data_IF_726246369084
#
_entry.id   IF_726246369084
#
_cell.length_a   1.000
_cell.length_b   1.000
_cell.length_c   1.000
_cell.angle_alpha   90.00
_cell.angle_beta   90.00
_cell.angle_gamma   90.00
#
_symmetry.space_group_name_H-M   'P 1'
#
loop_
_entity.id
_entity.type
_entity.pdbx_description
1 polymer ?
#
# COMPACT_ATOMS: atom_id res chain seq x y z
N UNK A 1 21.26 16.81 -11.99
CA UNK A 1 22.11 16.39 -12.21
C UNK A 1 23.64 15.73 -11.72
N UNK A 2 23.76 16.04 -11.27
CA UNK A 2 24.92 15.62 -10.25
C UNK A 2 24.72 14.68 -9.29
N UNK A 3 23.57 14.70 -8.82
CA UNK A 3 23.11 13.92 -7.41
C UNK A 3 22.78 12.41 -8.75
N UNK A 4 22.15 12.54 -9.94
CA UNK A 4 21.96 11.26 -10.96
C UNK A 4 22.95 10.59 -11.52
N UNK A 5 24.08 11.12 -11.44
CA UNK A 5 25.47 11.02 -12.24
C UNK A 5 26.07 10.77 -11.01
N UNK A 6 26.38 10.71 -9.43
CA UNK A 6 26.54 10.36 -8.40
C UNK A 6 25.77 8.79 -8.22
N UNK A 7 24.65 9.00 -8.39
CA UNK A 7 23.52 7.90 -8.43
C UNK A 7 24.17 6.94 -9.28
N UNK A 8 24.53 6.94 -10.49
CA UNK A 8 25.10 6.18 -11.78
C UNK A 8 26.43 5.57 -11.54
N UNK A 9 27.44 6.84 -11.17
CA UNK A 9 28.15 6.27 -11.03
C UNK A 9 28.71 5.08 -9.68
N UNK A 10 27.57 5.13 -8.42
CA UNK A 10 28.02 4.22 -7.22
C UNK A 10 27.22 3.12 -7.64
N UNK A 11 25.91 2.90 -8.26
CA UNK A 11 25.40 1.61 -9.18
C UNK A 11 26.70 1.25 -9.98
N UNK A 12 27.14 1.63 -10.57
CA UNK A 12 27.66 0.62 -11.35
C UNK A 12 29.36 0.32 -10.74
N UNK A 13 29.89 0.58 -9.61
CA UNK A 13 31.10 0.22 -9.26
C UNK A 13 30.76 -0.95 -8.15
N UNK A 14 31.10 -1.82 -7.90
CA UNK A 14 31.38 -2.76 -7.02
C UNK A 14 31.69 -2.20 -5.83
N UNK A 15 31.04 -1.36 -4.53
CA UNK A 15 31.54 -0.58 -4.18
C UNK A 15 31.86 -0.23 -2.80
N UNK A 16 32.56 0.10 -2.42
CA UNK A 16 33.10 0.14 -0.99
C UNK A 16 32.82 1.14 -0.42
N UNK A 17 31.23 1.19 0.69
CA UNK A 17 30.44 2.04 1.21
C UNK A 17 31.51 3.35 1.51
N UNK A 18 31.08 4.96 1.01
CA UNK A 18 31.21 6.07 0.97
C UNK A 18 30.67 6.78 1.92
N UNK A 19 31.41 8.01 2.33
CA UNK A 19 30.59 9.03 3.07
C UNK A 19 30.43 9.62 1.88
N UNK A 20 29.05 10.57 1.88
CA UNK A 20 28.61 11.65 1.09
C UNK A 20 28.00 12.49 2.07
N UNK A 21 28.65 13.51 1.80
CA UNK A 21 28.49 14.93 2.16
C UNK A 21 27.85 15.80 1.36
N UNK A 22 25.93 16.34 1.52
CA UNK A 22 25.83 17.59 0.30
C UNK A 22 25.17 18.39 1.41
N UNK A 23 25.81 20.22 0.57
CA UNK A 23 24.60 20.68 1.65
C UNK A 23 23.80 21.42 0.50
N UNK A 24 22.42 21.64 1.21
CA UNK A 24 21.49 22.94 0.53
C UNK A 24 21.65 22.17 -0.80
N UNK A 25 20.96 20.53 -1.15
CA UNK A 25 20.76 19.85 -2.47
C UNK A 25 19.57 20.66 -3.16
N UNK A 26 18.33 21.43 -2.76
CA UNK A 26 17.37 22.20 -2.82
C UNK A 26 17.78 23.13 -3.88
N UNK A 27 18.63 23.91 -3.67
CA UNK A 27 19.13 25.42 -4.45
C UNK A 27 18.73 24.94 -6.12
N UNK A 28 18.14 25.71 -6.33
CA UNK A 28 17.60 25.43 -7.63
C UNK A 28 16.72 24.85 -8.35
N UNK A 29 16.30 23.92 -7.48
CA UNK A 29 15.24 22.84 -7.69
C UNK A 29 13.74 23.06 -7.60
N UNK A 30 13.43 22.79 -8.29
CA UNK A 30 11.37 23.40 -8.60
C UNK A 30 10.99 22.50 -7.29
N UNK A 31 10.08 22.53 -6.82
CA UNK A 31 9.74 21.60 -5.32
C UNK A 31 9.13 20.37 -6.24
N UNK A 32 8.91 19.86 -7.24
CA UNK A 32 8.60 17.93 -7.63
C UNK A 32 9.84 17.82 -7.72
N UNK A 33 10.84 18.65 -8.58
CA UNK A 33 12.27 17.79 -7.84
C UNK A 33 12.95 17.98 -6.67
N UNK A 34 12.37 18.43 -5.90
CA UNK A 34 13.11 18.52 -4.30
C UNK A 34 12.80 17.52 -3.59
N UNK A 35 11.69 16.34 -4.07
CA UNK A 35 10.80 15.66 -3.88
C UNK A 35 12.14 14.05 -4.93
N UNK A 36 12.22 14.15 -5.69
CA UNK A 36 13.11 13.40 -6.61
C UNK A 36 14.54 13.06 -5.92
N UNK A 37 14.93 14.84 -5.66
CA UNK A 37 16.29 14.56 -4.75
C UNK A 37 16.02 13.75 -3.68
N UNK A 38 15.25 13.95 -2.52
CA UNK A 38 15.30 13.30 -1.48
C UNK A 38 15.01 11.61 -1.87
N UNK A 39 14.80 11.36 -2.62
CA UNK A 39 14.48 9.68 -2.59
C UNK A 39 15.60 9.44 -3.71
N UNK A 40 16.87 10.62 -4.11
CA UNK A 40 17.81 9.46 -4.94
C UNK A 40 18.84 10.01 -3.53
N UNK A 41 18.71 10.73 -2.59
CA UNK A 41 19.75 10.88 -1.20
C UNK A 41 19.09 9.53 0.01
N UNK A 42 17.90 9.26 -0.28
CA UNK A 42 17.59 7.89 0.26
C UNK A 42 17.99 6.88 -0.42
N UNK A 43 17.68 6.34 -1.58
CA UNK A 43 18.77 5.46 -2.09
C UNK A 43 19.73 5.41 -2.05
N UNK A 44 20.69 6.68 -2.29
CA UNK A 44 22.29 6.20 -2.07
C UNK A 44 22.12 5.76 -0.72
N UNK A 45 22.13 6.30 0.45
CA UNK A 45 22.23 6.17 1.94
C UNK A 45 21.53 4.18 2.11
N UNK A 46 21.47 3.71 1.30
CA UNK A 46 21.21 2.40 1.66
C UNK A 46 22.46 1.48 1.07
N UNK A 47 23.53 1.88 0.84
CA UNK A 47 24.75 1.49 0.86
C UNK A 47 25.53 2.30 1.24
N UNK A 48 25.65 3.80 1.59
CA UNK A 48 26.54 4.87 1.99
C UNK A 48 25.54 5.91 3.57
N UNK A 49 27.06 6.14 3.86
CA UNK A 49 26.73 7.42 4.89
C UNK A 49 26.27 8.43 4.08
N UNK A 50 25.17 9.08 4.14
CA UNK A 50 24.43 10.22 3.40
C UNK A 50 24.32 11.68 4.42
N UNK A 51 24.87 12.32 4.62
CA UNK A 51 24.89 13.36 5.30
C UNK A 51 24.45 14.51 4.38
N UNK A 52 23.26 15.58 4.75
CA UNK A 52 23.19 16.75 3.95
C UNK A 52 22.10 17.63 4.82
N UNK A 53 22.68 19.00 5.16
CA UNK A 53 22.37 19.81 5.10
C UNK A 53 20.67 20.41 4.26
N UNK A 54 20.25 20.90 4.84
CA UNK A 54 18.73 21.63 4.26
C UNK A 54 17.85 22.56 5.39
N UNK A 55 16.95 23.36 4.35
CA UNK A 55 15.85 24.06 4.97
C UNK A 55 15.02 23.65 4.31
N UNK A 56 14.56 22.64 3.11
CA UNK A 56 13.63 22.52 2.56
C UNK A 56 13.12 21.06 3.09
N UNK A 57 11.28 20.86 3.74
CA UNK A 57 10.94 20.03 4.10
C UNK A 57 10.80 19.11 2.81
N UNK A 58 10.69 19.05 1.83
CA UNK A 58 10.16 18.63 0.89
C UNK A 58 11.10 17.31 0.69
N UNK A 59 13.12 17.98 1.15
CA UNK A 59 14.15 17.08 1.40
C UNK A 59 13.63 15.83 2.86
N UNK A 60 13.03 16.11 3.54
CA UNK A 60 12.63 15.46 4.82
C UNK A 60 11.87 14.41 4.60
N UNK A 61 11.35 14.19 3.51
CA UNK A 61 10.18 13.24 3.53
C UNK A 61 10.27 11.89 3.04
N UNK A 62 11.64 11.70 3.49
CA UNK A 62 11.81 10.19 3.38
C UNK A 62 12.84 9.68 4.38
N UNK A 63 12.93 10.35 5.04
CA UNK A 63 13.64 10.51 6.33
C UNK A 63 12.83 10.00 7.49
N UNK A 64 13.27 9.41 8.66
CA UNK A 64 12.93 9.31 9.83
C UNK A 64 13.11 10.63 10.51
N UNK A 65 12.52 10.58 12.11
CA UNK A 65 12.79 11.74 12.91
C UNK A 65 14.35 11.48 13.75
N UNK A 66 14.08 9.95 13.50
CA UNK A 66 15.34 9.44 14.01
C UNK A 66 17.12 9.99 13.71
N UNK A 67 16.71 9.81 12.04
CA UNK A 67 17.41 10.51 11.29
C UNK A 67 17.96 12.26 10.84
N UNK A 68 16.67 12.75 11.17
CA UNK A 68 17.07 14.31 11.26
C UNK A 68 17.75 15.03 12.69
N UNK A 69 18.29 15.94 12.22
CA UNK A 69 19.11 16.81 13.72
C UNK A 69 18.84 18.15 13.23
N UNK A 70 18.26 18.55 13.86
CA UNK A 70 17.78 20.46 13.80
C UNK A 70 18.69 20.81 14.59
N UNK A 71 19.65 22.03 14.01
CA UNK A 71 20.32 23.10 14.44
C UNK A 71 19.58 24.34 14.48
N UNK A 72 19.59 24.61 15.64
CA UNK A 72 19.34 25.88 16.49
C UNK A 72 20.20 26.67 17.15
N UNK A 73 19.72 28.37 17.15
CA UNK A 73 21.02 28.83 18.10
C UNK A 73 20.24 29.20 19.47
N UNK A 74 21.40 29.01 20.62
CA UNK A 74 20.73 28.93 22.17
C UNK A 74 20.80 30.60 22.14
N UNK A 75 20.77 30.47 23.67
CA UNK A 75 20.28 32.11 24.10
C UNK A 75 21.63 32.53 23.57
N UNK A 76 22.61 31.71 23.77
CA UNK A 76 24.42 32.97 23.48
C UNK A 76 24.45 33.11 21.45
N UNK A 77 23.77 32.71 21.05
CA UNK A 77 23.79 32.51 19.76
C UNK A 77 24.85 31.78 19.25
N UNK A 78 25.09 30.73 19.68
CA UNK A 78 25.68 29.30 19.52
C UNK A 78 24.88 28.46 18.71
N UNK A 79 25.44 27.54 17.65
CA UNK A 79 24.64 26.33 16.96
C UNK A 79 24.66 25.45 18.13
N UNK A 80 23.21 25.07 18.35
CA UNK A 80 23.21 23.42 19.31
C UNK A 80 22.43 22.78 18.59
N UNK A 81 22.52 21.22 18.56
CA UNK A 81 21.72 20.33 17.90
C UNK A 81 20.67 19.68 18.98
N UNK A 82 19.82 20.04 19.11
CA UNK A 82 18.15 20.05 19.39
C UNK A 82 18.44 18.26 20.05
N UNK A 83 18.22 17.56 20.95
CA UNK A 83 18.47 16.00 21.24
C UNK A 83 17.30 15.33 20.81
N UNK A 84 16.05 16.45 21.01
CA UNK A 84 14.61 15.56 20.54
C UNK A 84 14.09 16.66 19.38
N UNK A 85 14.12 16.43 18.40
CA UNK A 85 13.64 16.86 17.46
C UNK A 85 12.26 16.87 17.14
N UNK A 86 11.52 17.72 17.15
CA UNK A 86 9.36 16.72 16.59
C UNK A 86 9.66 18.01 15.28
N UNK A 87 8.76 17.14 14.63
CA UNK A 87 8.96 17.40 13.42
C UNK A 87 7.93 18.37 12.83
N UNK A 88 6.86 18.69 14.29
CA UNK A 88 5.89 19.57 13.74
C UNK A 88 6.97 21.09 14.28
N UNK A 89 7.38 21.07 14.92
CA UNK A 89 8.62 22.19 15.57
C UNK A 89 9.55 22.51 14.30
N UNK A 90 10.09 21.24 14.01
CA UNK A 90 10.66 21.48 12.76
C UNK A 90 10.13 22.29 11.76
N UNK A 91 9.08 22.20 10.90
CA UNK A 91 7.98 22.87 10.02
C UNK A 91 7.59 24.29 10.56
N UNK A 92 7.54 23.95 11.80
CA UNK A 92 7.27 25.66 12.67
C UNK A 92 8.34 26.73 12.29
N UNK A 93 9.40 26.09 12.54
CA UNK A 93 10.64 26.59 12.70
C UNK A 93 11.34 27.11 10.85
N UNK A 94 10.52 25.95 10.11
CA UNK A 94 10.87 26.58 8.64
C UNK A 94 9.80 27.14 8.44
N UNK A 95 8.59 27.66 8.79
CA UNK A 95 7.34 28.73 8.50
C UNK A 95 6.67 27.95 7.31
N UNK A 96 6.36 26.49 7.98
CA UNK A 96 5.25 25.58 7.51
C UNK A 96 3.87 25.40 8.26
N UNK A 97 3.19 25.78 8.00
CA UNK A 97 1.67 25.88 9.49
C UNK A 97 1.61 23.66 8.95
N UNK A 98 0.46 23.82 10.20
CA UNK A 98 -0.06 22.57 10.14
C UNK A 98 -0.83 21.66 8.76
N UNK A 99 -0.96 22.53 7.96
CA UNK A 99 -1.43 21.78 7.13
C UNK A 99 -0.45 21.75 5.88
N UNK A 100 0.40 22.42 6.04
CA UNK A 100 2.18 21.49 4.82
C UNK A 100 2.61 20.49 5.84
N UNK A 101 1.44 20.01 6.78
CA UNK A 101 2.31 18.94 8.17
C UNK A 101 1.93 17.49 7.15
N UNK A 102 1.13 17.36 6.31
CA UNK A 102 1.11 16.13 5.71
C UNK A 102 2.16 15.17 5.35
N UNK A 103 2.81 15.21 6.40
CA UNK A 103 4.00 14.22 5.95
C UNK A 103 3.77 12.62 5.22
N UNK A 104 2.92 13.22 3.85
CA UNK A 104 2.31 11.52 3.41
C UNK A 104 3.39 11.41 2.21
N UNK A 105 4.01 10.95 1.60
CA UNK A 105 4.72 10.42 0.07
C UNK A 105 4.10 9.57 -0.31
N UNK A 106 2.77 8.79 0.07
CA UNK A 106 2.13 7.62 -0.85
C UNK A 106 1.02 7.60 -0.25
N UNK A 107 -0.14 7.43 -1.34
CA UNK A 107 -1.49 7.56 -0.47
C UNK A 107 -2.47 6.09 -1.09
N UNK A 108 -2.56 5.14 -0.44
CA UNK A 108 -3.81 4.08 -0.58
C UNK A 108 -5.07 4.51 -0.05
N UNK A 109 -5.56 4.68 -1.72
CA UNK A 109 -7.13 4.57 -1.58
C UNK A 109 -8.03 3.14 -1.84
N UNK A 110 -8.59 2.78 -0.68
CA UNK A 110 -9.08 1.60 -0.66
C UNK A 110 -10.70 1.53 0.05
N UNK A 111 -11.40 0.17 -0.46
CA UNK A 111 -13.24 0.33 -0.60
C UNK A 111 -14.00 0.52 0.80
N UNK A 112 -13.31 -0.40 1.58
CA UNK A 112 -13.93 -0.84 3.58
C UNK A 112 -12.52 -0.84 4.33
N UNK A 113 -12.99 -0.57 5.22
CA UNK A 113 -12.29 -0.10 6.89
C UNK A 113 -11.33 -1.05 7.19
N UNK A 114 -12.11 -2.49 6.65
CA UNK A 114 -11.57 -4.00 6.34
C UNK A 114 -9.74 -3.80 5.99
N UNK A 115 -9.89 -3.40 5.17
CA UNK A 115 -9.07 -3.09 4.17
C UNK A 115 -7.93 -2.42 3.99
N UNK A 116 -8.12 -1.05 5.04
CA UNK A 116 -7.60 0.00 5.89
C UNK A 116 -6.70 -0.58 6.66
N UNK A 117 -7.25 -1.84 7.71
CA UNK A 117 -6.30 -2.56 8.53
C UNK A 117 -5.21 -3.69 8.42
N UNK A 118 -6.06 -4.24 7.01
CA UNK A 118 -5.12 -5.37 6.35
C UNK A 118 -4.05 -4.84 5.13
N UNK A 119 -4.25 -3.90 4.96
CA UNK A 119 -2.90 -3.14 4.00
C UNK A 119 -1.93 -3.16 4.93
N UNK A 120 -2.05 -2.38 5.91
CA UNK A 120 -0.43 -2.01 6.74
C UNK A 120 0.12 -3.77 7.17
N UNK A 121 -0.46 -4.55 7.49
CA UNK A 121 0.05 -5.89 7.29
C UNK A 121 0.82 -6.18 6.34
N UNK A 122 0.35 -6.14 5.23
CA UNK A 122 1.28 -6.33 4.36
C UNK A 122 2.57 -5.38 3.98
N UNK A 123 2.43 -4.22 3.99
CA UNK A 123 3.38 -3.37 4.00
C UNK A 123 4.36 -3.66 4.87
N UNK A 124 4.01 -3.81 6.15
CA UNK A 124 5.24 -3.82 7.10
C UNK A 124 5.91 -5.22 6.85
N UNK A 125 5.33 -6.23 6.18
CA UNK A 125 6.15 -7.56 5.63
C UNK A 125 7.16 -7.51 4.73
N UNK A 126 6.57 -6.58 3.83
CA UNK A 126 7.24 -7.06 1.85
C UNK A 126 7.97 -5.62 2.26
N UNK A 127 7.52 -4.80 2.83
CA UNK A 127 8.36 -3.49 2.94
C UNK A 127 9.53 -2.61 4.01
N UNK A 128 10.11 -2.34 3.69
CA UNK A 128 11.14 -1.50 4.87
C UNK A 128 10.79 0.10 5.21
N UNK A 129 10.97 0.52 6.73
CA UNK A 129 10.50 1.57 6.58
C UNK A 129 9.16 2.42 6.01
N UNK A 130 8.12 1.09 6.25
CA UNK A 130 6.56 1.84 5.95
C UNK A 130 5.90 2.33 7.53
N UNK A 131 6.73 1.16 8.21
CA UNK A 131 5.87 1.90 9.53
C UNK A 131 6.90 1.98 11.29
N UNK A 132 6.10 2.74 12.12
CA UNK A 132 7.57 2.70 12.98
C UNK A 132 7.41 1.50 13.91
N UNK A 133 7.63 1.75 14.99
CA UNK A 133 7.70 0.32 16.26
C UNK A 133 6.71 -0.06 16.85
N UNK A 134 5.71 1.08 16.82
CA UNK A 134 4.13 0.73 17.01
C UNK A 134 3.54 -0.18 15.95
N UNK A 135 3.70 -0.09 15.07
CA UNK A 135 3.09 -0.36 13.52
C UNK A 135 2.00 0.51 13.12
N UNK A 136 2.29 2.04 13.08
CA UNK A 136 1.89 3.17 12.56
C UNK A 136 2.62 3.66 11.26
N UNK A 137 1.99 3.85 10.40
CA UNK A 137 2.43 3.83 9.05
C UNK A 137 3.04 5.57 8.93
N UNK A 138 4.36 5.11 8.81
CA UNK A 138 5.26 6.34 8.19
C UNK A 138 5.23 6.53 6.90
N UNK A 139 4.64 7.75 6.50
CA UNK A 139 4.24 8.79 5.57
C UNK A 139 3.83 8.11 4.35
N UNK A 140 2.85 7.02 4.90
CA UNK A 140 1.86 6.18 4.24
C UNK A 140 0.55 6.77 4.49
N UNK A 141 -0.62 6.93 3.57
CA UNK A 141 -1.98 8.04 4.22
C UNK A 141 -2.59 6.31 3.59
N UNK A 142 -3.85 5.63 4.12
CA UNK A 142 -5.22 4.82 3.96
C UNK A 142 -6.05 5.47 3.98
N UNK A 143 -7.09 5.99 2.95
CA UNK A 143 -8.24 6.82 2.90
C UNK A 143 -9.12 5.51 2.49
N UNK A 144 -10.41 5.77 3.06
CA UNK A 144 -11.61 4.53 2.84
C UNK A 144 -12.40 5.44 1.79
N UNK A 145 -13.19 5.07 1.04
CA UNK A 145 -13.81 5.43 0.21
C UNK A 145 -15.42 5.26 1.05
N UNK A 146 -15.39 4.27 1.62
CA UNK A 146 -16.65 3.59 2.82
C UNK A 146 -17.71 3.34 1.89
N UNK A 147 -17.74 3.27 0.04
CA UNK A 147 -18.83 2.64 -0.55
C UNK A 147 -17.86 2.99 -2.44
N UNK A 148 -18.79 2.02 -2.87
CA UNK A 148 -18.28 1.96 -4.30
C UNK A 148 -18.41 3.16 -5.22
N UNK A 149 -18.79 4.56 -4.77
CA UNK A 149 -19.32 5.56 -5.31
C UNK A 149 -18.56 6.54 -5.30
N UNK A 150 -18.08 6.90 -6.82
CA UNK A 150 -17.16 7.33 -7.60
C UNK A 150 -16.83 8.60 -6.81
N UNK A 151 -18.07 9.49 -6.55
CA UNK A 151 -18.06 10.78 -6.18
C UNK A 151 -17.13 10.95 -4.42
N UNK A 152 -16.82 9.85 -3.70
CA UNK A 152 -16.02 10.14 -2.87
C UNK A 152 -14.59 10.04 -3.02
N UNK A 153 -14.75 8.95 -3.92
CA UNK A 153 -13.26 9.09 -4.56
C UNK A 153 -12.65 9.95 -5.22
N UNK A 154 -13.58 10.61 -5.93
CA UNK A 154 -13.34 12.43 -6.70
C UNK A 154 -12.73 13.19 -5.66
N UNK A 155 -13.74 13.53 -4.50
CA UNK A 155 -13.02 13.99 -3.50
C UNK A 155 -12.10 14.10 -2.83
N UNK A 156 -11.75 12.75 -2.73
CA UNK A 156 -10.55 12.38 -2.62
C UNK A 156 -8.98 12.75 -3.33
N UNK A 157 -9.48 12.67 -4.40
CA UNK A 157 -8.51 12.95 -5.61
C UNK A 157 -8.29 14.18 -5.82
N UNK A 158 -9.14 14.96 -5.48
CA UNK A 158 -8.92 16.46 -5.30
C UNK A 158 -8.39 17.31 -4.16
N UNK A 159 -8.33 16.45 -2.96
CA UNK A 159 -7.71 16.75 -1.57
C UNK A 159 -6.11 16.20 -1.82
N UNK A 160 -6.07 15.22 -2.90
CA UNK A 160 -4.58 15.07 -3.05
C UNK A 160 -4.19 15.87 -4.07
N UNK A 161 -4.58 16.21 -4.77
CA UNK A 161 -4.36 17.40 -5.61
C UNK A 161 -3.41 18.82 -4.85
N UNK A 162 -4.18 19.25 -3.99
CA UNK A 162 -4.31 20.14 -2.91
C UNK A 162 -3.00 20.04 -2.01
N UNK A 163 -2.52 18.57 -1.81
CA UNK A 163 -1.36 18.14 -1.05
C UNK A 163 -0.34 17.50 -2.12
N UNK A 164 -0.23 18.16 -3.19
CA UNK A 164 1.40 17.71 -4.34
C UNK A 164 1.43 16.06 -4.71
N UNK A 165 0.53 15.43 -4.13
CA UNK A 165 0.89 14.18 -4.50
C UNK A 165 0.12 13.09 -5.87
N UNK A 166 0.65 14.21 -6.87
CA UNK A 166 -0.28 13.77 -8.38
C UNK A 166 0.27 12.52 -8.73
N UNK A 167 0.51 11.72 -8.23
CA UNK A 167 1.46 10.33 -9.48
C UNK A 167 1.96 9.23 -8.42
N UNK A 168 1.38 10.02 -6.14
CA UNK A 168 1.73 9.20 -5.73
C UNK A 168 0.84 8.51 -4.93
N UNK A 169 -0.26 7.84 -5.96
CA UNK A 169 -1.28 7.25 -4.99
C UNK A 169 -1.72 5.79 -5.99
N UNK A 170 -2.25 4.88 -5.20
CA UNK A 170 -2.75 3.42 -5.84
C UNK A 170 -4.37 3.49 -5.26
N UNK A 171 -5.14 3.11 -6.05
CA UNK A 171 -6.82 2.92 -5.79
C UNK A 171 -6.36 1.36 -5.60
N UNK A 172 -6.64 0.69 -4.62
CA UNK A 172 -7.20 -0.92 -4.47
C UNK A 172 -8.74 -0.83 -4.43
N UNK A 173 -9.06 -1.92 -5.25
CA UNK A 173 -10.37 -2.23 -5.70
C UNK A 173 -11.27 -3.43 -5.43
N UNK A 174 -12.34 -3.81 -4.80
CA UNK A 174 -12.58 -4.96 -4.72
C UNK A 174 -13.11 -5.06 -6.90
N UNK A 175 -12.90 -6.62 -6.79
CA UNK A 175 -13.19 -6.99 -8.23
C UNK A 175 -15.43 -7.36 -8.47
N UNK A 176 -15.31 -7.43 -7.81
CA UNK A 176 -16.93 -8.24 -7.56
C UNK A 176 -17.07 -9.48 -8.21
N UNK A 177 -16.18 -10.18 -8.29
CA UNK A 177 -16.37 -11.15 -9.76
C UNK A 177 -16.46 -10.70 -11.29
N UNK A 178 -15.91 -9.53 -11.20
CA UNK A 178 -15.62 -8.80 -12.73
C UNK A 178 -14.20 -9.10 -13.68
N UNK A 179 -14.28 -8.85 -14.36
CA UNK A 179 -12.61 -9.19 -14.69
C UNK A 179 -12.01 -7.36 -14.36
N UNK A 180 -10.98 -7.76 -14.01
CA UNK A 180 -10.28 -6.98 -13.46
C UNK A 180 -10.10 -6.12 -14.46
N UNK A 181 -9.22 -5.95 -15.76
CA UNK A 181 -8.62 -5.39 -16.84
C UNK A 181 -9.86 -4.61 -17.41
N UNK A 182 -10.91 -4.98 -17.43
CA UNK A 182 -12.84 -4.55 -17.80
C UNK A 182 -12.77 -3.48 -16.95
N UNK A 183 -12.38 -3.51 -15.87
CA UNK A 183 -13.25 -2.48 -15.11
C UNK A 183 -11.92 -1.76 -14.40
N UNK A 184 -10.67 -1.71 -14.44
CA UNK A 184 -9.62 -0.93 -14.53
C UNK A 184 -9.49 0.47 -15.55
N UNK A 185 -9.99 0.01 -16.72
CA UNK A 185 -10.12 0.27 -18.08
C UNK A 185 -11.02 1.22 -17.94
N UNK A 186 -12.79 1.43 -17.19
CA UNK A 186 -13.66 1.86 -17.25
C UNK A 186 -13.47 2.64 -16.26
N UNK A 187 -12.60 2.40 -15.11
CA UNK A 187 -12.56 3.61 -14.29
C UNK A 187 -11.52 4.55 -14.98
N UNK A 188 -10.05 4.28 -15.20
CA UNK A 188 -9.63 5.29 -15.98
C UNK A 188 -10.34 6.22 -16.79
N UNK A 189 -10.83 5.60 -17.52
CA UNK A 189 -12.10 6.09 -18.80
C UNK A 189 -12.72 7.36 -17.80
N UNK A 190 -13.61 6.73 -16.84
CA UNK A 190 -14.46 7.81 -16.07
C UNK A 190 -13.56 9.10 -15.33
N UNK A 191 -12.50 9.12 -14.93
CA UNK A 191 -11.82 9.94 -14.26
C UNK A 191 -11.20 10.67 -15.58
N UNK A 192 -10.72 10.13 -16.51
CA UNK A 192 -10.57 10.79 -17.78
C UNK A 192 -11.72 11.81 -18.04
N UNK A 193 -12.78 11.70 -18.44
CA UNK A 193 -14.06 11.90 -18.40
C UNK A 193 -14.00 13.51 -17.72
N UNK A 194 -14.16 13.03 -16.13
CA UNK A 194 -14.32 14.08 -15.30
C UNK A 194 -13.18 15.44 -15.35
N UNK A 195 -11.74 14.73 -15.72
CA UNK A 195 -11.19 15.81 -15.63
C UNK A 195 -11.27 16.57 -16.70
N UNK A 196 -11.99 16.76 -18.32
CA UNK A 196 -12.47 17.14 -19.53
C UNK A 196 -13.46 18.29 -19.06
N UNK A 197 -14.30 18.06 -17.82
CA UNK A 197 -15.52 18.61 -17.23
C UNK A 197 -15.13 20.13 -16.27
N UNK A 198 -14.20 19.14 -15.56
CA UNK A 198 -13.65 20.29 -14.14
C UNK A 198 -12.50 21.43 -14.65
N UNK A 199 -12.86 22.51 -14.31
CA UNK A 199 -11.51 23.24 -13.94
C UNK A 199 -10.71 23.22 -13.24
N UNK A 200 -10.66 22.31 -12.38
CA UNK A 200 -9.73 21.89 -11.03
C UNK A 200 -8.72 20.98 -11.58
N UNK A 201 -7.95 20.61 -12.64
CA UNK A 201 -7.23 19.86 -12.56
C UNK A 201 -7.04 18.80 -11.71
N UNK A 202 -7.13 17.59 -11.51
CA UNK A 202 -6.99 16.41 -10.99
C UNK A 202 -5.98 16.01 -11.07
N UNK A 203 -5.59 15.10 -10.48
CA UNK A 203 -4.25 13.85 -10.84
C UNK A 203 -4.57 13.52 -11.62
N UNK A 204 -3.98 12.69 -12.53
CA UNK A 204 -4.15 12.18 -13.82
C UNK A 204 -4.33 10.96 -13.55
N UNK A 205 -5.11 9.96 -13.41
CA UNK A 205 -5.41 8.88 -13.05
C UNK A 205 -4.85 7.55 -14.12
N UNK A 206 -4.15 7.01 -14.19
CA UNK A 206 -3.12 6.27 -15.13
C UNK A 206 -3.39 4.55 -14.74
N UNK A 207 -3.47 4.10 -15.46
CA UNK A 207 -3.69 2.62 -15.55
C UNK A 207 -2.63 1.64 -13.95
N UNK A 208 -1.51 2.54 -13.90
CA UNK A 208 -0.71 1.66 -12.83
C UNK A 208 -1.68 2.38 -11.38
N UNK A 209 -2.07 3.80 -11.42
CA UNK A 209 -2.88 3.89 -10.03
C UNK A 209 -3.97 3.41 -10.26
N UNK A 210 -4.61 2.36 -10.63
CA UNK A 210 -5.79 1.43 -10.60
C UNK A 210 -5.53 -0.02 -10.36
N UNK A 211 -5.48 -0.23 -9.26
CA UNK A 211 -5.36 -2.21 -8.65
C UNK A 211 -6.69 -2.43 -8.69
N UNK A 212 -7.47 -3.64 -9.66
CA UNK A 212 -8.01 -3.99 -8.78
C UNK A 212 -7.98 -5.77 -8.77
N UNK A 213 -8.50 -5.74 -7.57
CA UNK A 213 -7.84 -7.28 -6.73
C UNK A 213 -8.28 -8.25 -7.79
N UNK A 214 -7.36 -9.14 -8.04
CA UNK A 214 -7.97 -10.61 -8.92
C UNK A 214 -8.85 -11.46 -8.35
N UNK A 215 -8.92 -11.45 -7.04
CA UNK A 215 -10.19 -12.53 -6.67
C UNK A 215 -11.41 -11.68 -6.20
N UNK A 216 -12.18 -11.66 -5.43
CA UNK A 216 -13.91 -10.90 -5.60
C UNK A 216 -13.48 -9.74 -4.97
N UNK A 217 -12.84 -9.94 -3.45
CA UNK A 217 -12.55 -9.18 -2.59
C UNK A 217 -11.50 -9.00 -1.64
N UNK A 218 -10.61 -8.15 -1.01
CA UNK A 218 -9.89 -8.49 -0.21
C UNK A 218 -9.69 -9.52 1.15
N UNK A 219 -10.80 -10.66 1.35
CA UNK A 219 -11.20 -11.06 2.38
C UNK A 219 -10.78 -12.71 1.36
N UNK A 220 -10.32 -12.86 0.10
CA UNK A 220 -10.64 -13.99 -0.33
C UNK A 220 -9.20 -14.59 -0.64
N UNK A 221 -8.14 -13.51 -0.25
CA UNK A 221 -6.87 -13.82 -0.17
C UNK A 221 -6.71 -14.65 1.06
N UNK A 222 -7.39 -14.66 2.09
CA UNK A 222 -6.89 -14.97 3.57
C UNK A 222 -7.57 -16.75 3.77
N UNK A 223 -7.82 -17.65 2.64
CA UNK A 223 -8.37 -18.47 2.73
C UNK A 223 -7.31 -20.00 1.66
N UNK A 224 -6.50 -19.53 2.45
CA UNK A 224 -5.45 -20.55 2.21
C UNK A 224 -5.25 -22.22 2.82
N UNK A 225 -5.88 -23.01 2.58
CA UNK A 225 -5.93 -24.48 3.50
C UNK A 225 -4.99 -24.80 4.39
N UNK A 226 -3.86 -24.58 3.66
CA UNK A 226 -2.61 -25.06 4.03
C UNK A 226 -2.08 -24.22 5.52
N UNK A 227 -2.16 -23.27 5.59
CA UNK A 227 -2.27 -22.16 5.95
C UNK A 227 -2.84 -22.02 7.22
N UNK A 228 -3.95 -21.70 6.81
CA UNK A 228 -5.10 -22.24 7.60
C UNK A 228 -5.10 -23.57 8.69
N UNK A 229 -5.00 -24.70 8.04
CA UNK A 229 -4.49 -25.70 9.13
C UNK A 229 -3.33 -25.55 10.22
N UNK A 230 -1.87 -24.46 9.47
CA UNK A 230 -1.11 -24.12 10.48
C UNK A 230 -1.54 -22.97 12.05
N UNK A 231 -1.87 -22.60 11.32
CA UNK A 231 -2.83 -21.13 12.23
C UNK A 231 -3.95 -22.06 12.92
N UNK A 232 -4.34 -23.36 12.99
CA UNK A 232 -5.21 -24.49 13.65
C UNK A 232 -7.09 -23.28 13.53
N UNK A 233 -6.59 -22.58 12.18
CA UNK A 233 -8.27 -22.61 11.63
C UNK A 233 -9.25 -23.35 11.41
N UNK A 234 -8.83 -24.43 10.87
CA UNK A 234 -9.25 -25.34 10.51
C UNK A 234 -8.19 -26.68 10.89
N UNK A 235 -8.81 -27.95 10.95
CA UNK A 235 -8.06 -28.78 11.51
C UNK A 235 -7.01 -29.63 10.33
N UNK A 236 -7.33 -29.95 9.41
CA UNK A 236 -6.82 -30.39 8.30
C UNK A 236 -7.39 -29.52 7.00
N UNK A 237 -6.64 -29.40 5.54
CA UNK A 237 -6.88 -29.19 4.37
C UNK A 237 -8.53 -29.53 4.11
N UNK A 238 -8.35 -31.11 4.27
CA UNK A 238 -9.44 -31.61 4.22
C UNK A 238 -10.77 -31.12 4.60
N UNK A 239 -11.10 -30.76 5.96
CA UNK A 239 -11.29 -29.84 7.17
C UNK A 239 -12.03 -28.58 6.09
N UNK A 240 -11.45 -27.98 5.65
CA UNK A 240 -11.15 -26.92 5.20
C UNK A 240 -12.88 -26.86 3.93
N UNK A 241 -12.13 -28.08 2.92
CA UNK A 241 -13.12 -28.04 1.94
C UNK A 241 -14.36 -28.83 2.59
N UNK A 242 -14.25 -29.88 3.45
CA UNK A 242 -15.15 -30.61 4.09
C UNK A 242 -16.63 -29.10 4.42
N UNK A 243 -16.16 -28.39 5.48
CA UNK A 243 -17.06 -27.33 5.47
C UNK A 243 -17.00 -26.56 4.80
N UNK A 244 -16.74 -25.86 3.17
CA UNK A 244 -16.80 -25.17 2.32
C UNK A 244 -18.13 -25.89 1.64
N UNK A 245 -17.45 -27.34 1.53
CA UNK A 245 -18.92 -27.75 0.60
C UNK A 245 -20.01 -28.12 1.43
N UNK A 246 -19.97 -28.39 3.06
CA UNK A 246 -21.13 -28.20 3.80
C UNK A 246 -22.02 -26.82 3.99
N UNK A 247 -21.05 -25.73 3.64
CA UNK A 247 -21.48 -23.95 3.30
C UNK A 247 -22.25 -23.95 2.20
N UNK A 248 -21.35 -24.35 1.21
CA UNK A 248 -22.03 -24.78 -0.33
C UNK A 248 -23.42 -25.55 -0.68
N UNK A 249 -23.89 -26.18 0.03
CA UNK A 249 -25.14 -26.82 0.02
C UNK A 249 -26.17 -26.12 0.63
N UNK A 250 -25.85 -25.57 2.14
CA UNK A 250 -26.43 -25.32 3.00
C UNK A 250 -27.36 -24.23 2.04
N UNK A 251 -25.94 -23.23 1.51
CA UNK A 251 -26.67 -21.59 1.39
C UNK A 251 -25.82 -20.92 0.45
N UNK A 252 -24.47 -21.20 0.24
CA UNK A 252 -23.73 -20.16 -1.06
C UNK A 252 -24.05 -20.47 -2.24
N UNK A 253 -24.35 -21.43 -2.35
CA UNK A 253 -24.95 -22.03 -4.54
C UNK A 253 -25.63 -21.46 -4.46
N UNK A 254 -26.94 -20.71 -3.58
CA UNK A 254 -27.74 -20.17 -3.64
C UNK A 254 -28.13 -18.69 -3.83
N UNK A 255 -26.74 -18.07 -3.33
CA UNK A 255 -26.66 -16.83 -3.75
C UNK A 255 -26.12 -16.36 -4.58
N UNK A 256 -26.46 -14.90 -4.89
CA UNK A 256 -26.34 -13.79 -6.25
C UNK A 256 -24.46 -14.66 -6.69
N UNK A 257 -23.46 -14.57 -5.87
CA UNK A 257 -22.01 -15.05 -5.79
C UNK A 257 -21.86 -16.39 -6.61
N UNK A 258 -22.68 -17.42 -5.64
CA UNK A 258 -22.96 -18.87 -5.91
C UNK A 258 -23.06 -19.13 -7.19
N UNK A 259 -24.49 -18.43 -7.80
CA UNK A 259 -24.81 -18.27 -8.82
C UNK A 259 -24.06 -17.90 -10.41
N UNK A 260 -23.42 -16.72 -10.07
CA UNK A 260 -21.93 -16.15 -10.92
C UNK A 260 -20.82 -17.40 -11.13
N UNK A 261 -20.73 -17.79 -9.80
CA UNK A 261 -19.64 -18.87 -9.75
C UNK A 261 -20.08 -20.28 -10.71
N UNK A 262 -20.82 -21.04 -10.64
CA UNK A 262 -21.58 -21.58 -11.42
C UNK A 262 -21.88 -21.44 -12.67
N UNK A 263 -22.29 -20.29 -13.04
CA UNK A 263 -22.20 -19.83 -14.55
C UNK A 263 -20.79 -19.85 -15.01
N UNK A 264 -19.69 -19.11 -14.42
CA UNK A 264 -18.56 -19.20 -15.00
C UNK A 264 -17.58 -20.87 -15.02
N UNK A 265 -18.03 -21.37 -14.30
CA UNK A 265 -17.74 -22.95 -14.05
C UNK A 265 -18.51 -23.85 -15.26
N UNK A 266 -19.96 -23.24 -15.15
CA UNK A 266 -20.26 -24.32 -16.60
C UNK A 266 -21.33 -25.24 -16.35
N UNK A 267 -20.86 -25.73 -15.14
CA UNK A 267 -22.03 -26.71 -14.10
C UNK A 267 -21.75 -26.18 -12.55
N UNK A 268 -22.95 -26.98 -12.15
CA UNK A 268 -22.84 -27.00 -10.24
C UNK A 268 -21.87 -28.30 -9.99
N UNK A 269 -21.44 -27.50 -9.09
CA UNK A 269 -20.34 -27.74 -8.09
C UNK A 269 -20.89 -30.02 -7.26
N UNK A 270 -20.67 -30.69 -8.02
CA UNK A 270 -21.04 -31.69 -7.75
C UNK A 270 -20.27 -32.79 -6.37
N UNK A 271 -19.46 -32.08 -6.23
CA UNK A 271 -18.65 -33.21 -5.02
C UNK A 271 -17.47 -31.91 -4.16
N UNK A 272 -17.16 -32.54 -3.36
CA UNK A 272 -16.09 -31.48 -2.43
C UNK A 272 -15.06 -31.46 -3.70
N UNK A 273 -14.36 -32.48 -4.10
CA UNK A 273 -12.95 -32.59 -4.88
C UNK A 273 -13.18 -31.78 -6.05
N UNK A 274 -14.75 -31.16 -6.57
CA UNK A 274 -14.34 -30.64 -7.63
C UNK A 274 -14.77 -29.15 -7.39
N UNK A 275 -14.98 -28.82 -6.02
CA UNK A 275 -14.90 -27.53 -5.41
C UNK A 275 -13.25 -27.10 -4.89
N UNK A 276 -12.42 -28.10 -4.83
CA UNK A 276 -11.21 -28.36 -4.22
C UNK A 276 -10.23 -28.08 -5.87
N UNK A 277 -10.82 -28.44 -6.69
CA UNK A 277 -10.64 -28.79 -7.86
C UNK A 277 -10.46 -26.78 -8.51
N UNK A 278 -11.36 -26.23 -8.58
CA UNK A 278 -11.67 -24.82 -8.78
C UNK A 278 -11.88 -23.91 -7.98
N UNK A 279 -11.10 -23.99 -6.93
CA UNK A 279 -10.90 -22.95 -5.68
C UNK A 279 -10.63 -21.80 -6.26
N UNK A 280 -9.66 -21.37 -6.87
CA UNK A 280 -9.34 -20.49 -7.70
C UNK A 280 -10.37 -19.58 -8.60
N UNK A 281 -11.33 -20.33 -9.52
CA UNK A 281 -12.36 -19.69 -9.54
C UNK A 281 -13.64 -19.29 -8.50
N UNK A 282 -13.79 -19.87 -7.79
CA UNK A 282 -14.05 -19.71 -6.69
C UNK A 282 -13.81 -18.51 -6.04
N UNK A 283 -12.85 -18.27 -5.42
CA UNK A 283 -12.19 -17.33 -4.90
C UNK A 283 -12.38 -16.14 -5.74
N UNK A 284 -12.44 -16.01 -7.17
CA UNK A 284 -13.20 -15.26 -8.41
C UNK A 284 -14.21 -14.72 -7.97
N UNK A 285 -15.00 -15.62 -7.98
CA UNK A 285 -16.83 -15.10 -8.01
C UNK A 285 -17.66 -14.97 -6.91
N UNK A 286 -17.17 -15.88 -5.78
CA UNK A 286 -17.58 -16.08 -4.22
C UNK A 286 -17.22 -14.78 -3.75
N UNK A 287 -18.30 -13.89 -3.10
CA UNK A 287 -18.21 -12.76 -2.17
C UNK A 287 -16.97 -13.44 -0.78
N UNK A 288 -16.47 -12.47 -0.70
CA UNK A 288 -15.36 -12.87 0.33
C UNK A 288 -15.96 -12.99 1.58
N UNK A 289 -16.46 -11.54 2.14
CA UNK A 289 -17.06 -11.42 3.55
C UNK A 289 -17.78 -12.47 3.81
N UNK A 290 -18.90 -13.25 2.65
CA UNK A 290 -19.32 -14.76 3.62
C UNK A 290 -18.47 -15.93 3.65
N UNK A 291 -17.40 -15.88 3.13
CA UNK A 291 -16.74 -16.93 3.29
C UNK A 291 -15.68 -16.52 4.19
N UNK A 292 -15.37 -15.19 4.71
CA UNK A 292 -14.17 -15.00 5.74
C UNK A 292 -15.36 -14.66 7.31
N UNK A 293 -16.25 -14.68 7.50
CA UNK A 293 -17.12 -15.25 8.35
C UNK A 293 -17.07 -16.38 8.43
N UNK A 294 -17.40 -17.44 7.76
CA UNK A 294 -17.05 -18.56 7.76
C UNK A 294 -16.39 -19.46 8.95
N UNK A 295 -14.87 -18.99 8.45
CA UNK A 295 -13.74 -19.25 8.78
C UNK A 295 -13.17 -18.16 10.36
N UNK A 296 -13.58 -17.11 10.06
CA UNK A 296 -12.52 -16.35 11.12
C UNK A 296 -14.25 -15.85 11.63
N UNK A 297 -15.23 -15.96 11.69
CA UNK A 297 -16.14 -15.49 12.62
C UNK A 297 -16.08 -15.49 14.11
N UNK A 298 -15.66 -16.56 14.78
CA UNK A 298 -14.93 -16.76 15.84
C UNK A 298 -13.80 -16.19 16.31
N UNK A 299 -13.21 -15.16 15.43
CA UNK A 299 -11.80 -14.89 15.63
C UNK A 299 -11.92 -12.94 15.96
N UNK A 300 -13.26 -12.64 15.78
CA UNK A 300 -13.46 -11.21 15.69
C UNK A 300 -12.29 -10.07 17.04
N UNK A 301 -12.27 -11.04 18.14
CA UNK A 301 -11.32 -10.38 19.33
C UNK A 301 -10.43 -9.77 18.68
N UNK A 302 -9.87 -11.25 17.96
CA UNK A 302 -7.78 -11.52 17.86
C UNK A 302 -8.07 -11.66 16.26
N UNK A 303 -8.63 -10.65 15.28
CA UNK A 303 -8.20 -10.68 14.01
C UNK A 303 -6.94 -10.22 13.46
N UNK A 304 -6.76 -8.80 13.70
CA UNK A 304 -5.36 -8.40 13.13
C UNK A 304 -4.44 -9.11 13.55
N UNK A 305 -4.42 -9.95 14.87
CA UNK A 305 -3.10 -10.88 15.38
C UNK A 305 -3.39 -12.17 14.50
N UNK A 306 -4.16 -13.04 14.12
CA UNK A 306 -4.35 -14.03 13.32
C UNK A 306 -4.16 -13.57 11.81
N UNK A 307 -4.72 -12.44 11.34
CA UNK A 307 -4.13 -12.31 9.67
C UNK A 307 -2.91 -11.74 10.00
N UNK A 308 -2.46 -11.16 10.52
CA UNK A 308 -0.72 -10.65 10.90
C UNK A 308 0.11 -12.29 10.74
N UNK A 309 -0.60 -12.88 11.70
CA UNK A 309 0.13 -14.87 11.25
C UNK A 309 0.27 -15.41 10.34
N UNK A 310 -0.79 -15.18 9.44
CA UNK A 310 -1.25 -15.47 8.04
C UNK A 310 -0.31 -15.08 7.43
N UNK A 311 -0.44 -13.85 7.38
CA UNK A 311 0.69 -13.12 6.05
C UNK A 311 1.97 -13.14 6.29
N UNK A 312 2.41 -13.67 7.39
CA UNK A 312 4.40 -13.88 8.24
C UNK A 312 4.28 -15.44 7.57
N UNK A 313 2.83 -16.42 7.49
CA UNK A 313 3.54 -17.60 6.98
C UNK A 313 3.24 -17.88 4.99
N UNK A 314 2.49 -16.85 4.74
CA UNK A 314 1.71 -16.58 3.61
C UNK A 314 2.99 -16.06 2.42
N UNK A 315 3.31 -17.18 1.28
CA UNK A 315 4.39 -16.60 0.63
C UNK A 315 3.96 -15.27 -0.36
N UNK A 316 4.64 -14.99 -0.92
CA UNK A 316 4.79 -13.34 -1.26
C UNK A 316 3.62 -13.96 -2.74
N UNK A 317 3.62 -15.00 -3.21
CA UNK A 317 2.31 -15.37 -4.58
C UNK A 317 1.41 -14.89 -4.11
N UNK A 318 0.73 -15.74 -2.49
CA UNK A 318 -0.63 -15.51 -2.22
C UNK A 318 -0.95 -14.09 -2.46
N UNK A 319 -0.08 -13.14 -2.91
CA UNK A 319 -0.24 -11.57 -2.82
C UNK A 319 0.44 -11.24 -4.14
N UNK A 320 0.35 -11.48 -5.16
CA UNK A 320 1.65 -11.48 -6.51
C UNK A 320 0.86 -9.92 -6.93
N UNK A 321 -0.49 -10.11 -6.96
CA UNK A 321 -1.04 -8.97 -7.67
C UNK A 321 -0.90 -7.47 -7.13
N UNK A 322 -1.40 -7.74 -5.57
CA UNK A 322 -1.38 -6.66 -5.10
C UNK A 322 0.34 -5.85 -4.44
N UNK A 323 1.03 -6.68 -4.36
CA UNK A 323 2.25 -6.58 -4.29
C UNK A 323 3.36 -5.75 -5.76
N UNK A 324 2.69 -6.32 -6.99
CA UNK A 324 2.91 -6.21 -7.95
C UNK A 324 3.05 -4.66 -8.31
N UNK A 325 1.24 -4.19 -8.16
CA UNK A 325 0.66 -3.04 -8.12
C UNK A 325 1.64 -2.31 -7.63
N UNK A 326 2.14 -2.73 -5.98
CA UNK A 326 2.74 -1.67 -5.32
C UNK A 326 3.58 -1.17 -5.67
N UNK A 327 4.71 -2.60 -6.45
CA UNK A 327 5.99 -2.37 -6.55
C UNK A 327 6.59 -1.58 -8.08
N UNK A 328 5.23 -1.18 -8.30
CA UNK A 328 5.21 -0.39 -10.39
C UNK A 328 5.62 1.18 -9.27
N UNK A 329 5.58 1.54 -8.46
CA UNK A 329 5.84 3.25 -8.03
C UNK A 329 7.14 3.07 -7.23
N UNK A 330 7.94 4.32 -7.56
CA UNK A 330 9.20 4.27 -7.59
C UNK A 330 9.72 4.66 -5.54
N UNK A 331 8.47 4.70 -5.23
CA UNK A 331 8.58 5.35 -3.72
C UNK A 331 8.74 3.82 -3.20
N UNK A 332 8.28 2.74 -3.36
CA UNK A 332 8.33 1.39 -2.67
C UNK A 332 9.67 0.83 -3.26
N UNK A 333 10.18 0.73 -4.41
CA UNK A 333 12.12 0.45 -5.31
C UNK A 333 12.88 0.11 -3.43
N UNK A 334 13.20 1.29 -3.46
CA UNK A 334 14.09 1.22 -2.21
C UNK A 334 13.80 0.39 -0.64
N UNK A 335 12.35 0.23 -0.98
CA UNK A 335 11.88 -0.32 0.65
C UNK A 335 11.85 -1.62 0.45
N UNK A 336 11.96 -2.52 -0.32
CA UNK A 336 11.54 -3.76 -0.27
C UNK A 336 12.44 -4.62 0.27
N UNK A 337 11.77 -5.28 1.04
CA UNK A 337 12.78 -6.30 2.07
C UNK A 337 12.89 -7.37 0.58
N UNK A 338 14.43 -7.77 1.31
CA UNK A 338 14.89 -8.85 -0.17
C UNK A 338 13.94 -10.02 0.57
N UNK A 339 13.51 -11.23 0.04
CA UNK A 339 13.17 -12.15 0.17
C UNK A 339 13.94 -12.78 1.21
N UNK A 340 14.00 -13.85 2.43
CA UNK A 340 14.53 -14.36 3.59
C UNK A 340 14.90 -15.81 2.68
#
# INVERSE_FOLDING_TARGET
YMLSLLETYISEQSCIPSIIVVEDPEIFLHPQLQKTCSEILYRLSKKNQVIFKTHSPDLLFNFSIRQIRQVVLDEARYSVIREKADLGQILDDLGYGANDLLNVSFVFIVEGKQDKSRLPLLLRKYYSETADEQGELLRIAIITTNSCTNIKTYANLKYMNQIYLRDQFLMIRDSDGKNPAVLGKQLCRYYEERNLEDLDKLPRVRPENVLILKYYSFENYFLNPEIMTKLGIVKSEEDFYHILWQKWTEYLGRLRSGKKFVQALGHEPDSEDDLKQHMELFKIHMRGHNLYDIFYGRYKKKERQILKQYIELAPRDEFSDILDGIDSFPYFDSRKKMPE
#
